data_IF_545905944843
#
_entry.id   IF_545905944843
#
_cell.length_a   1.000
_cell.length_b   1.000
_cell.length_c   1.000
_cell.angle_alpha   90.00
_cell.angle_beta   90.00
_cell.angle_gamma   90.00
#
_symmetry.space_group_name_H-M   'P 1'
#
loop_
_entity.id
_entity.type
_entity.pdbx_description
1 polymer ?
#
# COMPACT_ATOMS: atom_id res chain seq x y z
N UNK A 1 2.66 -17.24 -12.47
CA UNK A 1 3.22 -16.88 -11.64
C UNK A 1 3.82 -15.40 -12.30
N UNK A 2 4.26 -15.09 -11.20
CA UNK A 2 4.57 -13.58 -11.68
C UNK A 2 3.66 -12.22 -10.96
N UNK A 3 4.07 -10.91 -11.48
CA UNK A 3 3.16 -9.73 -11.65
C UNK A 3 2.22 -9.93 -12.18
N UNK A 4 0.99 -9.67 -12.11
CA UNK A 4 -0.77 -9.49 -12.58
C UNK A 4 -0.35 -7.93 -12.69
N UNK A 5 -0.58 -7.35 -13.88
CA UNK A 5 -0.36 -5.88 -14.18
C UNK A 5 -1.78 -5.18 -14.74
N UNK A 6 -2.76 -4.91 -14.44
CA UNK A 6 -4.12 -4.04 -14.74
C UNK A 6 -3.85 -3.39 -16.03
N UNK A 7 -4.41 -3.29 -16.81
CA UNK A 7 -4.40 -2.36 -18.06
C UNK A 7 -3.91 -1.14 -17.76
N UNK A 8 -4.74 -0.19 -16.23
CA UNK A 8 -4.49 0.63 -16.41
C UNK A 8 -3.14 1.21 -15.53
N UNK A 9 -2.18 1.01 -15.95
CA UNK A 9 -0.96 1.06 -15.43
C UNK A 9 0.03 1.21 -16.61
N UNK A 10 -1.04 0.98 -18.29
CA UNK A 10 -0.49 1.39 -18.94
C UNK A 10 0.59 0.21 -19.93
N UNK A 11 0.02 -0.91 -19.95
CA UNK A 11 0.60 -2.25 -20.74
C UNK A 11 0.01 -2.43 -21.82
N UNK A 12 0.21 -1.45 -23.10
CA UNK A 12 -0.69 -1.19 -24.23
C UNK A 12 0.15 -2.12 -25.29
N UNK A 13 1.63 -2.86 -24.86
CA UNK A 13 2.20 -3.71 -25.39
C UNK A 13 1.92 -5.13 -24.77
N UNK A 14 1.33 -5.12 -23.88
CA UNK A 14 0.87 -6.59 -23.56
C UNK A 14 -0.45 -7.03 -24.19
N UNK A 15 -0.85 -8.35 -24.09
CA UNK A 15 -2.19 -8.63 -25.05
C UNK A 15 -2.88 -9.39 -23.86
N UNK A 16 -2.38 -9.26 -23.14
CA UNK A 16 -3.31 -10.06 -21.60
C UNK A 16 -3.69 -9.02 -21.10
N UNK A 17 -4.93 -9.01 -20.27
CA UNK A 17 -5.59 -7.73 -19.18
C UNK A 17 -6.18 -8.81 -18.02
N UNK A 18 -5.46 -8.80 -16.84
CA UNK A 18 -4.15 -8.59 -16.45
C UNK A 18 -2.82 -8.66 -17.04
N UNK A 19 -1.88 -7.97 -17.37
CA UNK A 19 -0.58 -8.31 -17.86
C UNK A 19 0.19 -9.20 -16.74
N UNK A 20 0.74 -10.30 -17.51
CA UNK A 20 1.70 -10.89 -16.13
C UNK A 20 2.76 -10.84 -16.63
N UNK A 21 3.68 -10.40 -15.61
CA UNK A 21 4.96 -9.97 -15.45
C UNK A 21 6.01 -11.41 -15.25
N UNK A 22 7.29 -11.65 -15.80
CA UNK A 22 7.68 -12.82 -15.62
C UNK A 22 8.93 -12.32 -14.20
N UNK A 23 8.68 -12.02 -13.13
CA UNK A 23 8.91 -11.79 -12.28
C UNK A 23 8.16 -11.31 -10.92
N UNK A 24 8.40 -12.24 -9.77
CA UNK A 24 7.49 -12.38 -8.45
C UNK A 24 7.21 -10.55 -8.20
N UNK A 25 6.16 -10.55 -7.00
CA UNK A 25 5.78 -8.97 -6.87
C UNK A 25 6.94 -8.88 -5.67
N UNK A 26 7.44 -7.70 -5.27
CA UNK A 26 8.13 -7.21 -4.30
C UNK A 26 6.80 -6.80 -3.17
N UNK A 27 8.03 -7.02 -1.85
CA UNK A 27 7.05 -6.87 -0.62
C UNK A 27 7.15 -5.49 -0.83
N UNK A 28 6.34 -4.40 -0.14
CA UNK A 28 6.42 -3.13 0.71
C UNK A 28 6.22 -3.53 1.77
N UNK A 29 7.36 -3.00 2.53
CA UNK A 29 7.16 -2.84 4.28
C UNK A 29 7.80 -1.18 4.78
N UNK A 30 7.41 -1.71 6.22
CA UNK A 30 7.25 -0.50 6.73
C UNK A 30 9.26 -0.61 7.46
N UNK A 31 9.72 0.26 8.05
CA UNK A 31 11.17 0.17 8.41
C UNK A 31 11.02 1.30 9.48
N UNK A 32 10.96 0.79 10.86
CA UNK A 32 11.22 1.70 11.72
C UNK A 32 12.64 1.79 12.62
N UNK A 33 12.74 2.57 13.85
CA UNK A 33 13.84 2.66 14.46
C UNK A 33 13.60 1.33 15.48
N UNK A 34 14.25 0.47 15.79
CA UNK A 34 14.13 -0.50 16.98
C UNK A 34 13.77 -0.19 18.23
N UNK A 35 14.50 0.90 18.56
CA UNK A 35 14.58 1.68 20.29
C UNK A 35 12.84 1.87 20.10
N UNK A 36 12.59 2.63 18.68
CA UNK A 36 11.22 3.39 19.23
C UNK A 36 10.28 2.09 19.02
N UNK A 37 10.61 1.04 18.68
CA UNK A 37 9.57 0.17 18.23
C UNK A 37 9.24 -0.81 19.80
N UNK A 38 10.53 -0.89 20.70
CA UNK A 38 10.61 -1.43 22.34
C UNK A 38 9.90 -0.60 22.86
N UNK A 39 9.93 1.13 22.61
CA UNK A 39 9.44 1.84 23.53
C UNK A 39 7.81 1.81 23.26
N UNK A 40 7.15 1.72 22.35
CA UNK A 40 6.06 1.42 21.23
C UNK A 40 5.22 0.28 21.15
N UNK A 41 4.88 -0.60 21.87
CA UNK A 41 4.61 -1.55 21.71
C UNK A 41 3.18 -1.51 20.52
N UNK A 42 2.43 -0.83 20.60
CA UNK A 42 1.16 -0.58 20.04
C UNK A 42 1.45 -0.20 18.84
N UNK A 43 2.46 0.75 18.61
CA UNK A 43 2.63 1.38 17.35
C UNK A 43 4.10 0.45 16.23
N UNK A 44 4.16 -0.89 16.78
CA UNK A 44 4.95 -1.98 16.47
C UNK A 44 3.79 -2.89 16.21
N UNK A 45 3.01 -3.10 16.76
CA UNK A 45 2.17 -3.78 16.52
C UNK A 45 1.55 -3.33 15.09
N UNK A 46 1.31 -2.27 14.96
CA UNK A 46 0.47 -1.47 14.34
C UNK A 46 1.54 -1.73 13.08
N UNK A 47 2.48 -1.12 12.87
CA UNK A 47 3.54 -1.09 11.52
C UNK A 47 3.70 -2.51 11.12
N UNK A 48 4.01 -3.60 12.18
CA UNK A 48 4.15 -5.14 11.63
C UNK A 48 3.21 -5.65 10.77
N UNK A 49 1.63 -5.05 11.00
CA UNK A 49 0.62 -5.28 10.09
C UNK A 49 0.46 -4.93 9.13
N UNK A 50 0.94 -3.12 8.62
CA UNK A 50 0.35 -1.77 7.74
C UNK A 50 0.91 -3.12 6.24
N UNK A 51 0.23 -3.10 5.56
CA UNK A 51 0.82 -3.81 4.18
C UNK A 51 0.00 -2.94 3.22
N UNK A 52 0.43 -2.43 2.01
CA UNK A 52 -0.38 -1.87 1.00
C UNK A 52 0.73 -3.18 -0.50
N UNK A 53 -0.65 -3.15 -1.17
CA UNK A 53 0.21 -3.89 -2.04
C UNK A 53 0.83 -3.15 -3.42
N UNK A 54 1.74 -3.90 -4.11
CA UNK A 54 2.78 -2.82 -5.54
C UNK A 54 1.95 -2.38 -6.06
N UNK A 55 0.29 -2.99 -6.62
CA UNK A 55 -0.25 -2.17 -7.32
C UNK A 55 -1.22 -1.38 -7.08
N UNK A 56 -1.35 -1.54 -6.07
CA UNK A 56 -2.40 -0.18 -5.06
C UNK A 56 -0.93 1.26 -5.14
N UNK A 57 0.20 0.81 -5.22
CA UNK A 57 1.17 1.85 -5.43
C UNK A 57 1.54 2.11 -6.65
N UNK A 58 1.36 1.16 -7.24
CA UNK A 58 1.65 1.81 -8.80
C UNK A 58 0.68 2.31 -9.38
N UNK A 59 -1.14 2.38 -9.17
CA UNK A 59 -1.85 3.17 -9.11
C UNK A 59 -1.87 4.22 -8.66
N UNK A 60 -1.22 4.93 -7.43
CA UNK A 60 -1.01 5.94 -6.62
C UNK A 60 0.00 6.63 -7.93
N UNK A 61 1.18 6.05 -8.32
CA UNK A 61 2.01 6.59 -9.28
C UNK A 61 1.49 7.30 -10.36
N UNK A 62 0.89 6.50 -11.20
CA UNK A 62 -0.36 6.59 -12.44
C UNK A 62 -0.99 8.11 -12.11
N UNK A 63 -1.25 8.29 -10.87
CA UNK A 63 -2.07 9.40 -10.59
C UNK A 63 -1.14 10.86 -10.23
N UNK A 64 -0.14 10.73 -9.32
CA UNK A 64 0.46 11.43 -9.57
C UNK A 64 1.21 11.84 -11.00
N UNK A 65 1.62 11.28 -11.23
CA UNK A 65 2.40 11.72 -12.83
C UNK A 65 1.21 12.18 -13.40
N UNK A 66 0.17 11.58 -13.26
CA UNK A 66 -0.59 12.35 -14.33
C UNK A 66 -1.43 14.21 -13.62
N UNK A 67 -1.10 13.94 -12.51
CA UNK A 67 -0.63 15.73 -12.15
C UNK A 67 -1.47 15.77 -10.70
N UNK A 68 -2.15 14.71 -10.42
CA UNK A 68 -2.57 14.17 -8.49
C UNK A 68 -1.25 14.35 -7.81
N UNK A 69 -0.52 15.60 -7.46
CA UNK A 69 0.57 15.19 -6.57
C UNK A 69 0.63 16.11 -5.79
N UNK A 70 -0.38 17.69 -5.63
CA UNK A 70 -0.07 18.54 -4.53
C UNK A 70 -0.24 17.62 -3.04
N UNK A 71 0.11 18.40 -2.18
CA UNK A 71 -0.51 17.37 -0.70
C UNK A 71 -1.76 17.12 -0.60
N UNK A 72 -2.46 17.97 -0.96
CA UNK A 72 -4.25 17.86 -0.68
C UNK A 72 -4.75 16.66 -1.64
N UNK A 73 -3.71 16.39 -2.70
CA UNK A 73 -4.12 15.35 -3.82
C UNK A 73 -4.07 14.00 -2.90
N UNK A 74 -2.41 14.09 -2.48
CA UNK A 74 -1.77 12.89 -2.20
C UNK A 74 -2.38 12.56 -1.11
N UNK A 75 -3.02 13.40 0.13
CA UNK A 75 -3.62 13.13 1.61
C UNK A 75 -5.24 12.60 0.77
N UNK A 76 -5.80 13.42 -0.14
CA UNK A 76 -7.38 12.76 -0.57
C UNK A 76 -6.75 11.30 -0.93
N UNK A 77 -6.22 10.42 -1.50
CA UNK A 77 -5.66 9.55 -2.23
C UNK A 77 -5.87 8.72 -0.92
N UNK A 78 -4.83 8.97 0.04
CA UNK A 78 -4.96 8.37 1.24
C UNK A 78 -6.50 7.97 2.10
N UNK A 79 -6.73 9.11 2.42
CA UNK A 79 -7.53 8.85 2.56
C UNK A 79 -9.19 7.91 1.76
N UNK A 80 -9.12 8.16 0.67
CA UNK A 80 -9.95 7.02 -0.53
C UNK A 80 -9.18 5.63 -0.03
N UNK A 81 -8.18 5.29 0.15
CA UNK A 81 -7.75 4.08 0.37
C UNK A 81 -8.36 3.24 1.45
N UNK A 82 -7.84 4.29 2.41
CA UNK A 82 -8.67 3.68 3.88
C UNK A 82 -9.97 3.25 3.95
N UNK A 83 -10.68 4.48 3.26
CA UNK A 83 -12.29 3.83 2.96
C UNK A 83 -12.33 2.94 2.45
N UNK A 84 -11.84 2.38 1.39
CA UNK A 84 -12.08 1.36 0.55
C UNK A 84 -11.52 0.14 1.09
N UNK A 85 -10.62 -0.13 2.45
CA UNK A 85 -10.08 -0.87 2.56
C UNK A 85 -10.09 -0.66 4.41
N UNK A 86 -11.46 0.10 4.76
CA UNK A 86 -11.49 0.29 6.11
C UNK A 86 -11.94 -0.95 7.15
N UNK A 87 -11.84 -2.10 6.79
CA UNK A 87 -12.26 -3.17 7.38
C UNK A 87 -10.97 -3.76 7.68
N UNK A 88 -9.64 -3.51 7.37
CA UNK A 88 -8.36 -3.59 7.01
C UNK A 88 -8.12 -3.28 8.24
N UNK A 89 -7.78 -1.62 7.75
CA UNK A 89 -7.72 -0.50 8.64
C UNK A 89 -8.00 -0.99 10.05
N UNK A 90 -8.97 -1.13 10.44
CA UNK A 90 -10.09 -1.17 11.96
C UNK A 90 -9.17 -2.79 12.33
N UNK A 91 -9.17 -3.70 11.79
CA UNK A 91 -8.34 -4.62 12.52
C UNK A 91 -7.19 -4.53 12.74
N UNK A 92 -6.07 -4.14 12.01
CA UNK A 92 -4.89 -3.10 12.21
C UNK A 92 -5.11 -2.34 13.65
N UNK A 93 -5.75 -1.38 13.60
CA UNK A 93 -6.09 -0.91 14.85
C UNK A 93 -6.36 -1.51 16.20
N UNK A 94 -7.49 -2.36 16.25
CA UNK A 94 -7.73 -3.35 17.25
C UNK A 94 -6.58 -4.19 17.56
N UNK A 95 -5.69 -4.50 16.72
CA UNK A 95 -4.31 -5.55 17.39
C UNK A 95 -3.28 -4.56 18.00
N UNK A 96 -3.20 -3.29 16.94
CA UNK A 96 -2.21 -2.50 17.81
C UNK A 96 -2.79 -2.26 19.68
N UNK A 97 -4.19 -1.69 19.74
CA UNK A 97 -4.71 -1.19 20.66
C UNK A 97 -4.76 -2.75 21.73
N UNK A 98 -4.54 -3.50 21.26
CA UNK A 98 -4.64 -5.18 22.03
C UNK A 98 -3.19 -5.19 22.56
N UNK A 99 -2.07 -4.82 21.86
CA UNK A 99 -0.61 -4.81 22.28
C UNK A 99 -0.17 -3.76 22.92
N UNK A 100 -0.93 -2.68 23.12
CA UNK A 100 -0.13 -1.08 23.91
C UNK A 100 -0.99 -1.28 25.35
#
# INVERSE_FOLDING_TARGET
DGVAVPAALGTDTCSADPCHLGWVAADIQVSANNEFLAANPAAEALLEQVKISVIDVALQNVLYDGGENTTEDVNGHAADWIADNRAQVDEWIATAIAAG
#
